data_IF_524986103692
#
_entry.id   IF_524986103692
#
_cell.length_a   1.000
_cell.length_b   1.000
_cell.length_c   1.000
_cell.angle_alpha   90.00
_cell.angle_beta   90.00
_cell.angle_gamma   90.00
#
_symmetry.space_group_name_H-M   'P 1'
#
loop_
_entity.id
_entity.type
_entity.pdbx_description
1 polymer ?
#
# COMPACT_ATOMS: atom_id res chain seq x y z
N UNK A 1 7.44 -12.68 -4.28
CA UNK A 1 6.57 -11.76 -4.26
C UNK A 1 6.28 -10.73 -4.00
N UNK A 2 6.51 -9.34 -4.67
CA UNK A 2 5.88 -8.09 -4.00
C UNK A 2 5.20 -7.46 -4.48
N UNK A 3 4.62 -7.42 -2.81
CA UNK A 3 3.23 -6.70 -3.16
C UNK A 3 3.80 -5.08 -2.66
N UNK A 4 2.74 -3.71 -3.61
CA UNK A 4 2.44 -2.87 -2.81
C UNK A 4 1.02 -2.43 -2.26
N UNK A 5 1.38 -2.12 -1.22
CA UNK A 5 0.14 -1.68 -0.09
C UNK A 5 -0.65 -0.11 -0.35
N UNK A 6 -1.55 0.23 -0.83
CA UNK A 6 -2.41 1.30 -0.84
C UNK A 6 -2.80 1.87 0.38
N UNK A 7 -2.29 3.20 0.78
CA UNK A 7 -2.92 3.62 2.51
C UNK A 7 -3.98 2.94 2.79
N UNK A 8 -4.94 2.90 1.83
CA UNK A 8 -6.53 2.48 2.58
C UNK A 8 -6.56 1.41 2.80
N UNK A 9 -5.52 0.49 2.90
CA UNK A 9 -5.61 -0.89 2.87
C UNK A 9 -5.10 -0.91 4.56
N UNK A 10 -4.27 -0.28 4.66
CA UNK A 10 -3.64 -0.09 5.97
C UNK A 10 -4.25 0.51 6.94
N UNK A 11 -5.32 1.81 6.16
CA UNK A 11 -5.99 2.08 7.03
C UNK A 11 -7.04 1.22 7.65
N UNK A 12 -7.61 0.77 6.90
CA UNK A 12 -8.77 -0.16 6.75
C UNK A 12 -8.01 -1.63 8.22
N UNK A 13 -7.15 -1.29 7.94
CA UNK A 13 -6.49 -2.34 9.72
C UNK A 13 -6.32 -1.35 10.89
N UNK A 14 -5.29 -0.41 10.67
CA UNK A 14 -5.46 0.75 12.06
C UNK A 14 -6.64 0.80 12.55
N UNK A 15 -7.21 1.19 11.66
CA UNK A 15 -9.05 1.85 12.32
C UNK A 15 -9.79 0.69 12.50
N UNK A 16 -9.42 -0.57 11.72
CA UNK A 16 -10.33 -1.86 12.15
C UNK A 16 -12.13 -1.39 11.44
N UNK A 17 -11.76 -1.32 10.00
CA UNK A 17 -12.60 -1.11 9.17
C UNK A 17 -13.06 -2.50 8.74
N UNK A 18 -14.51 -2.14 8.03
CA UNK A 18 -14.37 -3.14 6.81
C UNK A 18 -13.57 -4.23 6.23
N UNK A 19 -12.66 -3.57 5.84
CA UNK A 19 -11.36 -4.52 5.16
C UNK A 19 -10.08 -4.40 6.10
N UNK A 20 -10.30 -4.76 7.70
CA UNK A 20 -9.40 -4.68 8.14
C UNK A 20 -8.92 -6.55 8.12
N UNK A 21 -9.84 -7.44 8.50
CA UNK A 21 -9.78 -8.83 8.38
C UNK A 21 -8.82 -9.24 7.16
N UNK A 22 -9.26 -8.44 5.96
CA UNK A 22 -8.43 -9.27 4.37
C UNK A 22 -6.83 -8.40 4.65
N UNK A 23 -6.49 -6.74 5.09
CA UNK A 23 -5.84 -6.75 5.30
C UNK A 23 -4.93 -7.32 6.38
N UNK A 24 -5.06 -7.98 7.36
CA UNK A 24 -4.62 -8.97 8.45
C UNK A 24 -3.95 -9.56 7.61
N UNK A 25 -4.73 -10.59 6.67
CA UNK A 25 -4.85 -11.86 5.86
C UNK A 25 -3.26 -11.59 5.11
N UNK A 26 -3.38 -10.18 4.34
CA UNK A 26 -2.06 -9.89 3.72
C UNK A 26 -1.11 -9.69 4.10
N UNK A 27 -0.83 -8.79 5.45
CA UNK A 27 0.38 -8.65 6.68
C UNK A 27 0.58 -10.33 7.01
N UNK A 28 0.08 -10.83 6.90
CA UNK A 28 0.47 -12.38 7.95
C UNK A 28 1.00 -13.15 6.93
N UNK A 29 0.92 -13.00 5.28
CA UNK A 29 1.46 -13.60 4.30
C UNK A 29 2.81 -12.98 3.96
N UNK A 30 2.36 -11.94 4.45
CA UNK A 30 3.89 -11.49 4.17
C UNK A 30 5.35 -11.32 5.16
N UNK A 31 4.42 -12.14 6.09
CA UNK A 31 5.15 -12.69 7.52
C UNK A 31 5.88 -13.57 7.52
N UNK A 32 5.02 -14.35 7.04
CA UNK A 32 5.12 -15.89 6.67
C UNK A 32 5.76 -16.58 5.77
N UNK A 33 5.56 -15.95 5.23
CA UNK A 33 6.47 -16.49 3.55
C UNK A 33 7.69 -15.77 3.32
N UNK A 34 8.73 -15.55 3.41
CA UNK A 34 10.14 -15.69 3.28
C UNK A 34 10.33 -15.17 1.76
N UNK A 35 9.49 -15.81 0.80
CA UNK A 35 9.64 -15.07 -0.67
C UNK A 35 8.35 -13.77 -1.40
N UNK A 36 7.69 -13.61 0.05
CA UNK A 36 6.93 -12.62 -0.18
C UNK A 36 7.63 -11.51 0.09
N UNK A 37 7.29 -10.30 0.04
CA UNK A 37 7.93 -8.29 0.41
C UNK A 37 6.72 -7.60 0.22
N UNK A 38 6.48 -7.19 1.54
CA UNK A 38 5.53 -6.12 1.32
C UNK A 38 5.67 -4.46 1.35
N UNK A 39 5.60 -3.86 0.66
CA UNK A 39 5.67 -2.75 0.22
C UNK A 39 4.90 -1.05 0.74
N UNK A 40 5.06 -0.51 1.34
CA UNK A 40 4.66 0.99 1.75
C UNK A 40 4.88 2.39 0.94
N UNK A 41 4.61 3.22 0.58
CA UNK A 41 5.33 4.46 0.22
C UNK A 41 5.47 5.25 1.77
N UNK A 42 6.26 6.07 1.86
CA UNK A 42 6.83 6.83 3.00
C UNK A 42 5.91 8.02 3.06
N UNK A 43 4.58 8.55 1.83
CA UNK A 43 4.16 9.05 2.25
C UNK A 43 2.38 8.16 2.98
N UNK A 44 2.67 6.91 2.44
CA UNK A 44 1.58 5.95 3.74
C UNK A 44 1.84 6.08 4.79
N UNK A 45 2.92 6.24 5.20
CA UNK A 45 3.55 6.54 6.73
C UNK A 45 2.51 7.70 6.63
N UNK A 46 2.92 9.05 6.04
CA UNK A 46 2.60 10.17 6.88
C UNK A 46 1.65 10.50 6.62
N UNK A 47 0.84 10.18 5.97
CA UNK A 47 -1.12 9.87 5.70
C UNK A 47 -1.53 9.32 7.04
N UNK A 48 -1.00 8.02 7.30
CA UNK A 48 -1.57 7.12 8.40
C UNK A 48 -1.73 8.33 9.67
N UNK A 49 -0.17 8.56 10.05
CA UNK A 49 0.55 9.69 10.96
C UNK A 49 -1.11 10.89 11.19
N UNK A 50 -1.70 11.31 10.27
CA UNK A 50 -2.33 12.62 9.63
C UNK A 50 -3.70 12.51 10.28
N UNK A 51 -3.88 10.73 9.96
CA UNK A 51 -5.36 10.51 10.08
C UNK A 51 -5.48 10.20 11.64
N UNK A 52 -4.56 10.04 12.24
CA UNK A 52 -4.09 9.11 13.63
C UNK A 52 -4.26 10.79 14.70
N UNK A 53 -3.71 11.97 14.04
CA UNK A 53 -3.60 13.26 14.59
C UNK A 53 -4.00 13.63 15.80
N UNK A 54 -5.33 13.26 16.15
CA UNK A 54 -6.31 13.57 17.44
C UNK A 54 -5.70 12.16 18.55
N UNK A 55 -5.24 11.55 18.23
CA UNK A 55 -4.66 10.38 19.52
C UNK A 55 -3.53 10.61 20.26
N UNK A 56 -3.24 10.35 21.13
CA UNK A 56 -1.87 10.49 21.55
C UNK A 56 -0.49 10.10 20.85
N UNK A 57 0.28 10.99 21.31
CA UNK A 57 1.26 10.62 20.38
C UNK A 57 2.31 9.19 20.61
N UNK A 58 2.32 9.44 21.57
CA UNK A 58 2.29 7.64 21.84
C UNK A 58 1.67 6.32 21.17
N UNK A 59 0.87 6.82 20.98
CA UNK A 59 -0.32 5.51 20.54
C UNK A 59 0.46 5.37 18.97
N UNK A 60 0.27 6.60 18.20
CA UNK A 60 0.93 7.81 16.77
C UNK A 60 2.05 6.31 16.16
N UNK A 61 2.89 6.64 17.21
CA UNK A 61 4.51 6.42 17.37
C UNK A 61 4.01 5.04 17.28
N UNK A 62 3.41 3.89 18.34
CA UNK A 62 3.28 2.54 18.21
C UNK A 62 2.84 1.86 17.20
N UNK A 63 1.80 2.78 16.67
CA UNK A 63 0.90 1.77 15.24
C UNK A 63 2.38 2.14 14.03
N UNK A 64 2.89 3.53 13.98
CA UNK A 64 3.85 3.33 12.55
C UNK A 64 4.96 2.82 12.81
N UNK A 65 5.44 2.56 14.14
CA UNK A 65 6.98 1.79 14.57
C UNK A 65 6.32 0.15 13.57
N UNK A 66 4.94 -0.46 14.26
CA UNK A 66 4.66 -1.68 13.81
C UNK A 66 4.27 -2.20 12.60
N UNK A 67 3.95 -0.98 11.70
CA UNK A 67 3.92 -1.06 10.38
C UNK A 67 5.19 -0.96 9.74
N UNK A 68 6.08 -0.46 10.08
CA UNK A 68 7.78 -0.22 9.93
C UNK A 68 8.31 -1.30 10.16
N UNK A 69 8.04 -2.02 10.86
CA UNK A 69 8.60 -3.41 10.96
C UNK A 69 7.54 -4.93 10.11
N UNK A 70 6.51 -4.67 9.98
CA UNK A 70 5.56 -5.01 8.76
C UNK A 70 6.24 -5.14 7.70
N UNK A 71 6.47 -3.80 7.02
CA UNK A 71 6.75 -3.14 5.54
C UNK A 71 7.85 -2.46 5.49
N UNK A 72 8.53 -2.79 4.15
CA UNK A 72 9.38 -2.04 3.94
C UNK A 72 8.53 -1.03 3.39
N UNK A 73 9.12 0.63 4.01
CA UNK A 73 8.87 1.32 3.08
C UNK A 73 9.82 1.92 2.16
N UNK A 74 9.17 2.00 0.97
CA UNK A 74 10.03 2.97 0.20
C UNK A 74 10.14 4.62 -0.32
N UNK A 75 11.00 5.01 0.00
CA UNK A 75 11.16 6.26 -0.15
C UNK A 75 11.27 7.14 -1.32
N UNK A 76 10.33 8.53 -1.24
CA UNK A 76 10.03 9.07 -1.92
C UNK A 76 11.04 10.35 -2.48
N UNK A 77 11.29 10.89 -3.71
CA UNK A 77 12.34 11.48 -3.80
C UNK A 77 12.00 12.77 -4.77
N UNK A 78 12.58 13.67 -4.87
CA UNK A 78 12.57 15.51 -5.64
C UNK A 78 12.16 14.74 -7.18
N UNK A 79 13.01 14.01 -7.68
CA UNK A 79 12.72 13.47 -9.28
C UNK A 79 11.23 12.91 -9.51
N UNK A 80 11.06 11.68 -8.51
CA UNK A 80 9.68 11.72 -8.77
C UNK A 80 8.34 12.23 -8.77
N UNK A 81 8.54 13.56 -7.38
CA UNK A 81 7.57 14.60 -7.45
C UNK A 81 7.49 15.08 -8.68
N UNK A 82 8.69 16.07 -9.29
CA UNK A 82 8.65 16.34 -10.60
C UNK A 82 8.09 15.79 -11.97
N UNK A 83 7.94 14.48 -11.70
CA UNK A 83 7.72 13.57 -12.71
C UNK A 83 6.51 13.13 -12.87
N UNK A 84 5.67 13.17 -11.07
CA UNK A 84 4.46 13.36 -11.12
C UNK A 84 3.62 14.49 -11.48
N UNK A 85 4.56 15.53 -10.71
CA UNK A 85 3.83 17.40 -11.35
C UNK A 85 3.32 17.22 -12.77
N UNK A 86 4.42 17.21 -13.60
CA UNK A 86 3.90 17.43 -15.65
C UNK A 86 3.80 16.37 -15.79
N UNK A 87 3.44 14.65 -15.31
CA UNK A 87 2.83 13.68 -16.23
C UNK A 87 1.52 13.06 -15.47
N UNK A 88 0.79 13.92 -14.04
CA UNK A 88 0.16 12.96 -13.99
C UNK A 88 -1.05 12.82 -14.58
N UNK A 89 -1.62 11.70 -14.86
CA UNK A 89 -3.10 11.70 -15.74
C UNK A 89 -4.17 10.56 -14.54
N UNK A 90 -3.59 10.34 -13.33
CA UNK A 90 -4.52 9.74 -12.57
C UNK A 90 -5.57 11.35 -11.74
N UNK A 91 -6.90 10.94 -11.68
CA UNK A 91 -7.46 11.59 -11.11
C UNK A 91 -7.35 11.91 -9.23
N UNK A 92 -6.40 12.01 -8.92
CA UNK A 92 -5.68 11.79 -7.49
C UNK A 92 -4.37 12.10 -7.80
N UNK A 93 -3.83 12.88 -7.34
CA UNK A 93 -2.13 13.36 -7.41
C UNK A 93 -1.61 12.07 -6.41
N UNK A 94 -1.93 11.92 -5.20
CA UNK A 94 -1.27 11.05 -4.38
C UNK A 94 -1.21 9.55 -4.95
N UNK A 95 -2.20 9.10 -5.72
CA UNK A 95 -2.43 8.03 -6.52
C UNK A 95 -1.45 7.70 -7.50
N UNK A 96 -0.54 8.96 -7.85
CA UNK A 96 0.55 8.92 -8.84
C UNK A 96 1.54 8.85 -8.30
N UNK A 97 1.90 9.25 -7.09
CA UNK A 97 2.98 9.28 -6.14
C UNK A 97 3.50 7.54 -6.18
N UNK A 98 2.08 6.99 -5.41
CA UNK A 98 1.92 5.51 -5.23
C UNK A 98 2.62 4.43 -6.29
N UNK A 99 1.91 5.02 -7.30
CA UNK A 99 1.85 3.91 -8.80
C UNK A 99 3.18 4.29 -8.90
N UNK A 100 4.01 5.41 -9.02
CA UNK A 100 5.33 5.67 -9.09
C UNK A 100 6.67 4.51 -8.20
N UNK A 101 5.82 4.91 -6.80
CA UNK A 101 6.85 4.20 -5.76
C UNK A 101 6.75 2.39 -6.30
N UNK A 102 5.68 1.75 -6.49
CA UNK A 102 5.13 0.21 -6.80
C UNK A 102 6.04 -0.28 -8.78
N UNK A 103 6.28 0.87 -9.68
CA UNK A 103 7.19 0.79 -10.59
C UNK A 103 8.15 0.81 -10.21
N UNK A 104 9.25 1.73 -10.19
CA UNK A 104 10.54 1.73 -9.33
C UNK A 104 10.97 0.24 -8.38
N UNK A 105 10.18 -0.36 -7.68
CA UNK A 105 10.32 -1.05 -6.60
C UNK A 105 10.44 -1.94 -7.91
N UNK A 106 9.61 -2.25 -9.26
CA UNK A 106 9.53 -3.35 -9.83
C UNK A 106 8.01 -4.45 -8.87
N UNK A 107 7.15 -3.90 -7.96
CA UNK A 107 6.25 -4.71 -7.27
C UNK A 107 5.40 -5.23 -8.71
N UNK A 108 5.16 -6.99 -8.00
CA UNK A 108 4.32 -7.95 -8.93
C UNK A 108 2.87 -7.44 -8.68
N UNK A 109 2.30 -6.76 -7.82
CA UNK A 109 0.70 -6.44 -7.70
C UNK A 109 0.27 -4.88 -6.73
N UNK A 110 -0.15 -4.08 -7.09
CA UNK A 110 -0.78 -3.52 -6.15
C UNK A 110 -2.38 -3.60 -5.63
N UNK A 111 -2.34 -3.30 -4.05
CA UNK A 111 -3.40 -3.83 -3.42
C UNK A 111 -3.91 -2.44 -2.87
N UNK A 112 -5.08 -2.06 -3.47
CA UNK A 112 -5.41 -1.43 -3.29
C UNK A 112 -7.10 -1.16 -3.22
N UNK A 113 -8.01 -0.46 -2.02
CA UNK A 113 -9.40 -0.66 -1.78
C UNK A 113 -10.01 0.15 -3.35
N UNK A 114 -9.42 1.16 -3.85
CA UNK A 114 -9.85 2.37 -4.40
C UNK A 114 -9.30 1.82 -6.13
N UNK A 115 -9.65 1.12 -7.03
CA UNK A 115 -8.81 0.13 -7.82
C UNK A 115 -9.01 1.24 -9.48
N UNK A 116 -10.10 2.07 -9.19
CA UNK A 116 -10.33 2.65 -10.27
C UNK A 116 -9.27 3.95 -10.64
N UNK A 117 -8.85 4.49 -9.44
CA UNK A 117 -7.46 5.11 -9.25
C UNK A 117 -6.18 4.81 -9.81
N UNK A 118 -5.94 3.51 -9.93
CA UNK A 118 -4.39 2.81 -10.63
C UNK A 118 -4.53 1.89 -11.82
N UNK A 119 -5.67 1.19 -12.05
CA UNK A 119 -6.11 0.41 -12.78
C UNK A 119 -5.57 0.68 -14.54
N UNK A 120 -5.79 1.80 -14.46
CA UNK A 120 -5.83 2.31 -16.21
C UNK A 120 -4.32 3.34 -15.87
N UNK A 121 -3.49 3.45 -14.93
CA UNK A 121 -2.80 4.37 -14.85
C UNK A 121 -1.29 3.76 -14.97
N UNK A 122 -1.50 2.47 -14.21
CA UNK A 122 0.10 1.71 -14.63
C UNK A 122 -0.07 0.16 -15.14
N UNK A 123 0.67 -0.43 -15.89
CA UNK A 123 0.95 -2.01 -16.48
C UNK A 123 0.93 -3.11 -15.09
N UNK A 124 1.36 -2.33 -13.94
CA UNK A 124 1.02 -3.43 -12.96
C UNK A 124 -0.53 -4.01 -12.45
N UNK A 125 -0.62 -5.48 -12.10
CA UNK A 125 -1.85 -6.17 -11.81
C UNK A 125 -2.07 -5.37 -10.27
N UNK A 126 -3.84 -4.54 -10.88
CA UNK A 126 -4.06 -4.08 -9.92
C UNK A 126 -5.55 -4.08 -9.27
N UNK A 127 -5.32 -5.15 -7.88
CA UNK A 127 -6.73 -5.87 -7.32
C UNK A 127 -7.13 -5.14 -6.20
N UNK A 128 -8.31 -5.40 -4.95
CA UNK A 128 -8.41 -5.32 -3.80
C UNK A 128 -8.14 -6.73 -3.20
N UNK A 129 -8.51 -6.18 -2.02
CA UNK A 129 -7.68 -7.18 -1.27
C UNK A 129 -8.43 -9.15 -1.25
N UNK A 130 -10.23 -9.09 -1.76
CA UNK A 130 -10.83 -9.69 -1.97
C UNK A 130 -10.03 -10.64 -3.18
N UNK A 131 -9.78 -10.06 -4.57
CA UNK A 131 -9.79 -10.29 -5.49
C UNK A 131 -8.41 -10.91 -5.57
N UNK A 132 -7.16 -10.43 -4.82
CA UNK A 132 -5.80 -10.49 -4.38
C UNK A 132 -6.18 -11.81 -4.01
N UNK A 133 -6.81 -12.54 -2.63
CA UNK A 133 -6.68 -13.92 -2.29
C UNK A 133 -7.47 -14.84 -3.36
N UNK A 134 -9.14 -14.42 -4.09
CA UNK A 134 -9.24 -15.56 -4.78
C UNK A 134 -8.20 -15.83 -5.89
N UNK A 135 -7.18 -14.90 -6.71
CA UNK A 135 -6.19 -15.05 -7.61
C UNK A 135 -5.02 -16.22 -6.51
N UNK A 136 -4.95 -16.03 -5.30
CA UNK A 136 -3.81 -17.09 -4.54
C UNK A 136 -4.42 -18.31 -4.55
N UNK A 137 -6.10 -18.20 -3.69
CA UNK A 137 -6.43 -19.60 -3.99
C UNK A 137 -6.35 -20.57 -5.33
N UNK A 138 -6.63 -19.57 -6.55
CA UNK A 138 -6.75 -20.31 -7.85
C UNK A 138 -5.20 -20.75 -8.26
N UNK A 139 -4.19 -20.29 -7.69
CA UNK A 139 -2.68 -20.91 -8.36
C UNK A 139 -2.48 -22.20 -7.03
N UNK A 140 -2.89 -22.49 -6.35
CA UNK A 140 -2.46 -23.72 -5.52
C UNK A 140 -3.49 -25.00 -6.28
N UNK A 141 -4.22 -25.04 -7.14
CA UNK A 141 -4.97 -25.89 -8.34
C UNK A 141 -3.71 -26.01 -9.26
#
# INVERSE_FOLDING_TARGET
>A
MKIFLDTNVLLDLVLDRDGANDARRIISIGHKDEWTRLYVSFLTMANIAYVLRKRPMDEVKACLSKLYKLCEVLPMNDSQLMTAIRNCSSPAFEDSLQIMCAEEKLCDVIVTDNTAHFRDFTDIPVLTPVDFFAKCNNTDD
#
